data_IF_778142661117
#
_entry.id   IF_778142661117
#
_cell.length_a   1.000
_cell.length_b   1.000
_cell.length_c   1.000
_cell.angle_alpha   90.00
_cell.angle_beta   90.00
_cell.angle_gamma   90.00
#
_symmetry.space_group_name_H-M   'P 1'
#
loop_
_entity.id
_entity.type
_entity.pdbx_description
1 polymer ?
#
# COMPACT_ATOMS: atom_id res chain seq x y z
N UNK A 1 4.17 -10.91 1.53
CA UNK A 1 2.90 -10.39 0.87
C UNK A 1 2.17 -11.59 0.24
N UNK A 2 2.76 -11.63 -0.59
CA UNK A 2 1.94 -12.68 -1.84
C UNK A 2 1.60 -14.50 -1.47
N UNK A 3 2.31 -14.67 -0.46
CA UNK A 3 1.81 -16.01 -0.03
C UNK A 3 0.17 -15.67 0.80
N UNK A 4 0.17 -14.73 1.65
CA UNK A 4 -0.80 -14.23 2.15
C UNK A 4 -2.04 -13.76 1.63
N UNK A 5 -1.77 -13.19 0.36
CA UNK A 5 -3.06 -12.94 -0.16
C UNK A 5 -3.35 -14.49 -1.19
N UNK A 6 -2.57 -14.83 -1.44
CA UNK A 6 -2.86 -16.57 -2.00
C UNK A 6 -4.06 -17.12 -0.90
N UNK A 7 -3.82 -17.17 0.56
CA UNK A 7 -4.38 -17.54 1.58
C UNK A 7 -5.35 -17.04 1.60
N UNK A 8 -5.50 -15.71 1.86
CA UNK A 8 -6.81 -14.72 1.88
C UNK A 8 -8.10 -15.21 0.82
N UNK A 9 -7.64 -14.89 -0.64
CA UNK A 9 -8.62 -15.68 -1.71
C UNK A 9 -8.71 -16.85 -1.82
N UNK A 10 -8.56 -17.95 -1.20
CA UNK A 10 -8.30 -19.47 -1.16
C UNK A 10 -8.87 -19.59 0.24
N UNK A 11 -9.71 -18.88 1.09
CA UNK A 11 -10.60 -18.80 2.24
C UNK A 11 -11.94 -18.26 1.73
N UNK A 12 -13.15 -19.11 1.06
CA UNK A 12 -14.65 -18.31 1.16
C UNK A 12 -14.80 -17.65 2.32
N UNK A 13 -14.70 -18.22 3.58
CA UNK A 13 -15.02 -17.37 4.33
C UNK A 13 -14.73 -15.82 5.22
N UNK A 14 -13.44 -15.67 4.39
CA UNK A 14 -12.75 -13.94 4.83
C UNK A 14 -13.42 -13.03 3.75
N UNK A 15 -13.08 -13.09 2.56
CA UNK A 15 -14.00 -12.18 1.33
C UNK A 15 -14.74 -13.26 0.51
N UNK A 16 -15.80 -13.67 0.87
CA UNK A 16 -16.87 -13.93 0.00
C UNK A 16 -17.32 -13.49 -1.29
N UNK A 17 -16.99 -13.81 -2.32
CA UNK A 17 -17.22 -12.91 -3.73
C UNK A 17 -15.88 -11.74 -3.87
N UNK A 18 -14.84 -11.97 -3.41
CA UNK A 18 -13.97 -10.90 -3.77
C UNK A 18 -13.03 -11.37 -3.82
N UNK A 19 -12.09 -11.29 -4.52
CA UNK A 19 -10.75 -11.41 -4.79
C UNK A 19 -9.66 -9.90 -4.66
N UNK A 20 -8.64 -10.39 -3.61
CA UNK A 20 -7.47 -9.45 -3.68
C UNK A 20 -6.60 -9.47 -4.94
N UNK A 21 -6.82 -8.43 -5.41
CA UNK A 21 -5.01 -8.50 -6.39
C UNK A 21 -4.29 -7.28 -6.18
N UNK A 22 -3.05 -7.94 -5.84
CA UNK A 22 -1.78 -7.27 -5.56
C UNK A 22 -1.10 -6.03 -6.57
N UNK A 23 -0.89 -4.96 -6.48
CA UNK A 23 -0.30 -3.96 -7.20
C UNK A 23 0.96 -3.66 -6.82
N UNK A 24 1.78 -3.77 -7.31
CA UNK A 24 3.52 -3.30 -6.38
C UNK A 24 4.32 -2.24 -7.58
N UNK A 25 4.95 -1.79 -6.88
CA UNK A 25 6.14 -1.05 -7.62
C UNK A 25 7.23 -1.35 -7.21
N UNK A 26 8.31 -1.59 -7.30
CA UNK A 26 10.16 -1.24 -7.12
C UNK A 26 10.29 0.13 -6.92
N UNK A 27 10.23 1.04 -5.75
CA UNK A 27 10.56 2.26 -5.77
C UNK A 27 11.82 2.52 -5.47
N UNK A 28 12.90 1.74 -5.35
CA UNK A 28 14.00 1.57 -4.79
C UNK A 28 14.18 2.37 -3.50
N UNK A 29 13.34 2.59 -2.53
CA UNK A 29 13.19 3.73 -1.33
C UNK A 29 13.48 5.45 -1.74
N UNK A 30 13.25 5.80 -3.47
CA UNK A 30 12.76 6.84 -3.27
C UNK A 30 11.88 7.21 -3.33
N UNK A 31 11.54 8.81 -2.48
CA UNK A 31 10.16 9.17 -2.23
C UNK A 31 9.64 9.91 -3.36
N UNK A 32 10.05 10.42 -4.30
CA UNK A 32 9.47 10.53 -5.16
C UNK A 32 9.02 9.41 -6.18
N UNK A 33 9.94 8.39 -6.50
CA UNK A 33 9.47 7.43 -7.43
C UNK A 33 8.36 6.47 -6.78
N UNK A 34 8.21 6.31 -5.32
CA UNK A 34 7.33 5.81 -4.50
C UNK A 34 6.26 6.71 -4.71
N UNK A 35 6.00 8.33 -4.78
CA UNK A 35 4.60 9.56 -4.63
C UNK A 35 4.02 9.22 -5.98
N UNK A 36 5.38 9.26 -7.28
CA UNK A 36 4.41 9.15 -8.64
C UNK A 36 4.12 7.29 -8.79
N UNK A 37 4.67 6.27 -8.25
CA UNK A 37 4.25 5.30 -8.57
C UNK A 37 2.49 4.76 -7.61
N UNK A 38 2.62 5.63 -6.45
CA UNK A 38 1.57 5.51 -5.63
C UNK A 38 0.07 6.62 -6.27
N UNK A 39 0.20 7.61 -7.26
CA UNK A 39 -0.41 8.05 -7.75
C UNK A 39 -1.01 7.53 -8.66
N UNK A 40 0.14 6.83 -9.61
CA UNK A 40 -0.74 5.98 -10.94
C UNK A 40 -1.25 4.83 -10.46
N UNK A 41 -1.02 4.10 -9.03
CA UNK A 41 -1.42 3.13 -9.09
C UNK A 41 -3.16 3.81 -8.40
N UNK A 42 -3.50 5.16 -7.78
CA UNK A 42 -4.79 5.49 -7.35
C UNK A 42 -5.27 5.93 -8.38
N UNK A 43 -4.79 6.29 -10.10
CA UNK A 43 -5.53 6.45 -11.36
C UNK A 43 -6.27 4.94 -11.39
N UNK A 44 -4.87 3.95 -11.16
CA UNK A 44 -6.07 2.48 -11.85
C UNK A 44 -6.69 1.89 -10.75
N UNK A 45 -7.33 2.78 -10.05
CA UNK A 45 -7.97 2.31 -8.98
C UNK A 45 -8.07 1.61 -8.00
N UNK A 46 -6.81 1.38 -7.07
CA UNK A 46 -6.50 0.66 -5.89
C UNK A 46 -7.51 1.35 -4.75
N UNK A 47 -7.50 0.41 -4.39
CA UNK A 47 -8.60 0.40 -2.77
C UNK A 47 -7.98 0.75 -1.51
N UNK A 48 -6.68 0.61 -0.95
CA UNK A 48 -5.86 0.55 -0.40
C UNK A 48 -4.27 0.23 -0.84
N UNK A 49 -3.35 0.73 0.32
CA UNK A 49 -2.03 0.81 0.29
C UNK A 49 -1.04 0.36 1.22
N UNK A 50 -0.63 -0.73 1.39
CA UNK A 50 0.49 -0.93 2.15
C UNK A 50 1.71 -0.66 1.89
N UNK A 51 2.15 0.57 3.28
CA UNK A 51 2.98 1.59 3.02
C UNK A 51 4.57 0.80 2.64
N UNK A 52 4.93 2.21 2.33
CA UNK A 52 6.42 1.86 1.45
C UNK A 52 7.26 1.50 2.61
N UNK A 53 8.60 1.34 2.05
CA UNK A 53 9.51 0.91 2.95
C UNK A 53 10.10 2.18 3.54
N UNK A 54 10.14 2.99 3.03
CA UNK A 54 10.93 4.32 3.30
C UNK A 54 10.16 5.33 3.92
N UNK A 55 9.40 5.84 2.28
CA UNK A 55 8.90 6.86 2.76
C UNK A 55 7.35 6.52 3.10
N UNK A 56 7.39 7.00 4.59
CA UNK A 56 5.56 6.60 4.63
C UNK A 56 4.91 7.88 4.71
N UNK A 57 5.55 8.97 5.03
CA UNK A 57 4.98 10.30 6.13
C UNK A 57 4.30 11.44 4.56
N UNK A 58 5.26 11.26 3.44
CA UNK A 58 4.58 11.76 2.20
C UNK A 58 3.61 10.98 2.08
N UNK A 59 3.40 9.87 1.25
CA UNK A 59 2.45 8.86 1.14
C UNK A 59 1.69 8.39 1.83
N UNK A 60 1.53 8.53 3.51
CA UNK A 60 0.49 8.60 3.71
C UNK A 60 -0.52 9.90 3.98
N UNK A 61 0.05 11.27 3.77
CA UNK A 61 -0.35 12.56 3.30
C UNK A 61 -1.05 12.02 2.45
N UNK A 62 -0.33 11.80 1.30
CA UNK A 62 -1.20 11.44 0.05
C UNK A 62 -2.70 10.56 -0.40
N UNK A 63 -2.00 9.71 0.10
CA UNK A 63 -3.12 8.60 0.46
C UNK A 63 -4.72 9.23 1.19
N UNK A 64 -4.34 9.86 2.65
CA UNK A 64 -4.93 10.82 3.30
C UNK A 64 -5.70 11.57 2.29
N UNK A 65 -5.24 12.14 1.33
CA UNK A 65 -6.21 13.71 0.64
C UNK A 65 -6.56 13.15 -0.37
N UNK A 66 -6.44 11.47 -0.91
CA UNK A 66 -7.33 10.83 -2.07
C UNK A 66 -8.46 9.84 -1.23
N UNK A 67 -8.70 9.80 0.43
CA UNK A 67 -9.51 8.87 1.20
C UNK A 67 -9.12 8.05 0.62
N UNK A 68 -8.22 7.62 0.57
CA UNK A 68 -7.03 5.99 0.58
C UNK A 68 -6.72 5.49 1.53
N UNK A 69 -7.18 4.14 2.03
CA UNK A 69 -6.68 4.03 3.60
C UNK A 69 -5.34 3.28 3.42
N UNK A 70 -4.38 3.90 4.04
CA UNK A 70 -2.71 3.36 4.02
C UNK A 70 -2.32 2.55 5.05
N UNK A 71 -1.84 1.20 5.43
CA UNK A 71 -1.45 -0.10 6.49
C UNK A 71 0.10 0.03 6.04
N UNK A 72 0.85 0.92 7.13
CA UNK A 72 2.27 0.53 7.17
C UNK A 72 2.48 -0.34 7.59
N UNK A 73 3.41 -1.33 7.70
CA UNK A 73 3.93 -2.70 7.97
C UNK A 73 5.28 -2.35 8.69
N UNK A 74 6.14 -1.72 8.19
CA UNK A 74 7.64 -1.24 8.78
C UNK A 74 7.72 0.53 8.77
N UNK A 75 6.95 1.09 9.64
CA UNK A 75 7.14 2.67 9.99
C UNK A 75 8.02 2.13 10.96
N UNK A 76 9.69 2.57 11.02
CA UNK A 76 10.25 2.81 12.28
C UNK A 76 10.59 4.65 12.20
N UNK A 77 9.84 4.66 12.57
CA UNK A 77 9.90 6.24 13.30
C UNK A 77 10.68 6.23 14.80
N UNK A 78 11.74 5.86 14.53
CA UNK A 78 12.37 6.12 15.81
C UNK A 78 12.89 7.14 15.69
N UNK A 79 12.66 8.38 16.43
CA UNK A 79 12.96 9.64 16.46
C UNK A 79 13.64 10.95 15.51
N UNK A 80 12.04 11.43 15.33
CA UNK A 80 12.28 12.94 15.17
C UNK A 80 10.99 13.79 15.76
N UNK A 81 11.33 14.34 16.86
CA UNK A 81 11.42 15.17 17.86
C UNK A 81 11.93 15.67 18.46
#
# INVERSE_FOLDING_TARGET
>A
MAVSLFQINSDPNILPNVTLLMRWNDTRGETVEATRAMIDMICDGVVAFFGPEGSCYVEAIVAQSRNIPMISYASALIGQF
#
